data_IF_724684242390
#
_entry.id   IF_724684242390
#
_cell.length_a   1.000
_cell.length_b   1.000
_cell.length_c   1.000
_cell.angle_alpha   90.00
_cell.angle_beta   90.00
_cell.angle_gamma   90.00
#
_symmetry.space_group_name_H-M   'P 1'
#
loop_
_entity.id
_entity.type
_entity.pdbx_description
1 polymer ?
#
# COMPACT_ATOMS: atom_id res chain seq x y z
N UNK A 1 35.66 -12.39 -7.67
CA UNK A 1 34.83 -13.50 -7.02
C UNK A 1 34.07 -13.02 -5.97
N UNK A 2 34.36 -11.84 -5.60
CA UNK A 2 33.68 -11.63 -3.95
C UNK A 2 32.34 -10.50 -3.66
N UNK A 3 32.21 -10.17 -5.32
CA UNK A 3 30.42 -8.93 -5.15
C UNK A 3 29.27 -9.80 -5.62
N UNK A 4 29.75 -10.98 -5.49
CA UNK A 4 28.24 -11.82 -5.88
C UNK A 4 27.23 -11.97 -4.97
N UNK A 5 28.21 -12.28 -4.01
CA UNK A 5 27.67 -12.77 -2.32
C UNK A 5 26.41 -11.77 -1.85
N UNK A 6 27.26 -10.81 -1.93
CA UNK A 6 26.29 -9.48 -1.67
C UNK A 6 25.13 -9.06 -2.08
N UNK A 7 24.95 -8.77 -3.21
CA UNK A 7 23.46 -8.70 -3.97
C UNK A 7 22.33 -9.74 -3.69
N UNK A 8 23.22 -11.03 -3.71
CA UNK A 8 21.97 -12.19 -3.06
C UNK A 8 21.60 -12.28 -1.92
N UNK A 9 21.97 -11.94 -1.03
CA UNK A 9 21.76 -11.79 0.48
C UNK A 9 20.97 -10.52 0.63
N UNK A 10 21.19 -9.63 -0.05
CA UNK A 10 20.18 -8.27 0.21
C UNK A 10 18.57 -8.51 -0.54
N UNK A 11 18.78 -8.96 -1.93
CA UNK A 11 17.53 -9.75 -2.10
C UNK A 11 16.41 -10.78 -1.86
N UNK A 12 17.54 -11.84 -1.02
CA UNK A 12 17.15 -12.79 -0.31
C UNK A 12 16.42 -12.25 0.72
N UNK A 13 16.98 -11.00 2.09
CA UNK A 13 16.43 -10.83 2.83
C UNK A 13 14.84 -9.65 2.38
N UNK A 14 15.46 -9.16 1.27
CA UNK A 14 13.87 -8.39 0.81
C UNK A 14 12.76 -9.04 -0.05
N UNK A 15 12.90 -10.63 -0.32
CA UNK A 15 12.14 -11.41 -0.74
C UNK A 15 11.66 -12.45 1.27
N UNK A 16 12.18 -12.62 1.79
CA UNK A 16 11.70 -12.84 3.29
C UNK A 16 10.93 -12.06 3.77
N UNK A 17 11.40 -10.53 4.12
CA UNK A 17 10.48 -9.67 4.64
C UNK A 17 9.04 -9.21 3.88
N UNK A 18 8.85 -9.32 2.35
CA UNK A 18 7.96 -9.29 1.38
C UNK A 18 7.08 -10.91 1.35
N UNK A 19 7.77 -12.01 1.67
CA UNK A 19 7.04 -13.28 2.25
C UNK A 19 6.66 -12.94 3.40
N UNK A 20 7.13 -12.70 4.52
CA UNK A 20 6.51 -12.43 5.92
C UNK A 20 5.29 -11.66 6.04
N UNK A 21 5.51 -10.63 5.33
CA UNK A 21 3.92 -9.63 5.13
C UNK A 21 2.80 -9.90 4.04
N UNK A 22 3.56 -11.13 3.02
CA UNK A 22 2.15 -11.66 2.60
C UNK A 22 1.78 -12.78 3.00
N UNK A 23 2.49 -13.66 3.71
CA UNK A 23 2.06 -14.94 4.58
C UNK A 23 1.55 -15.05 6.01
N UNK A 24 1.35 -13.41 6.47
CA UNK A 24 0.02 -12.82 7.22
C UNK A 24 -1.21 -12.57 6.74
N UNK A 25 -1.24 -12.28 5.76
CA UNK A 25 -2.22 -12.09 4.61
C UNK A 25 -2.78 -13.28 3.37
N UNK A 26 -2.67 -14.34 3.54
CA UNK A 26 -3.11 -15.14 2.59
C UNK A 26 -4.30 -14.77 1.46
N UNK A 27 -4.63 -13.54 1.16
CA UNK A 27 -5.72 -12.75 0.99
C UNK A 27 -5.48 -12.59 -0.58
N UNK A 28 -3.99 -12.36 -0.66
CA UNK A 28 -3.50 -11.72 -1.96
C UNK A 28 -4.41 -12.65 -3.36
N UNK A 29 -3.97 -14.10 -3.25
CA UNK A 29 -4.75 -15.28 -4.32
C UNK A 29 -6.05 -15.16 -4.50
N UNK A 30 -6.88 -14.58 -3.71
CA UNK A 30 -8.15 -14.81 -3.45
C UNK A 30 -8.62 -13.53 -4.03
N UNK A 31 -8.20 -12.23 -4.60
CA UNK A 31 -8.18 -11.34 -5.34
C UNK A 31 -8.10 -11.64 -6.81
N UNK A 32 -6.98 -12.17 -6.86
CA UNK A 32 -6.68 -12.45 -8.76
C UNK A 32 -7.85 -12.84 -9.18
N UNK A 33 -8.52 -13.87 -8.72
CA UNK A 33 -9.54 -14.42 -9.14
C UNK A 33 -11.21 -14.12 -9.28
N UNK A 34 -10.95 -12.53 -8.81
CA UNK A 34 -12.16 -12.06 -8.75
C UNK A 34 -12.16 -10.82 -9.98
N UNK A 35 -13.52 -11.19 -10.62
CA UNK A 35 -13.63 -9.89 -11.73
C UNK A 35 -14.45 -8.96 -11.73
N UNK A 36 -15.04 -8.28 -12.31
CA UNK A 36 -15.77 -7.25 -12.10
C UNK A 36 -16.87 -6.88 -12.57
N UNK A 37 -17.56 -8.37 -13.01
CA UNK A 37 -18.28 -8.83 -13.92
C UNK A 37 -20.05 -9.46 -12.68
N UNK A 38 -19.93 -8.51 -11.32
CA UNK A 38 -21.32 -8.54 -10.88
C UNK A 38 -22.06 -7.77 -11.45
N UNK A 39 -23.61 -8.27 -11.41
CA UNK A 39 -24.75 -7.54 -12.36
C UNK A 39 -24.45 -5.87 -11.54
N UNK A 40 -24.79 -6.30 -10.58
CA UNK A 40 -24.37 -4.28 -9.59
C UNK A 40 -23.59 -3.92 -9.24
N UNK A 41 -22.45 -4.32 -10.00
CA UNK A 41 -20.78 -3.40 -9.66
C UNK A 41 -21.18 -2.12 -10.61
N UNK A 42 -20.62 -0.59 -10.23
CA UNK A 42 -20.37 0.14 -11.01
C UNK A 42 -19.47 0.15 -11.89
N UNK A 43 -19.94 0.66 -13.10
CA UNK A 43 -18.99 0.38 -14.14
C UNK A 43 -17.70 1.51 -14.76
N UNK A 44 -17.89 2.75 -14.14
CA UNK A 44 -17.00 3.86 -14.21
C UNK A 44 -16.30 4.62 -12.97
N UNK A 45 -16.29 4.24 -11.45
CA UNK A 45 -15.43 5.11 -10.48
C UNK A 45 -14.97 3.52 -9.74
N UNK A 46 -14.25 3.79 -9.27
CA UNK A 46 -13.16 3.06 -8.77
C UNK A 46 -14.53 1.91 -7.54
N UNK A 47 -14.43 0.53 -7.18
CA UNK A 47 -14.89 0.03 -6.30
C UNK A 47 -14.31 -1.50 -6.42
N UNK A 48 -13.62 -1.73 -4.80
CA UNK A 48 -13.07 -2.65 -4.54
C UNK A 48 -13.51 -3.94 -5.19
N UNK A 49 -12.31 -5.00 -5.35
CA UNK A 49 -12.93 -5.98 -5.85
C UNK A 49 -13.92 -7.40 -5.49
N UNK A 50 -13.50 -7.00 -3.79
CA UNK A 50 -14.31 -7.59 -3.07
C UNK A 50 -14.47 -6.96 -1.04
N UNK A 51 -14.98 -7.37 -0.03
CA UNK A 51 -14.46 -7.13 0.98
C UNK A 51 -14.88 -5.40 1.37
N UNK A 52 -14.75 -5.10 2.85
CA UNK A 52 -15.10 -3.64 3.30
C UNK A 52 -14.28 -2.63 2.41
N UNK A 53 -14.70 -1.10 2.16
CA UNK A 53 -13.69 -0.19 1.73
C UNK A 53 -14.39 0.72 2.59
N UNK A 54 -13.88 2.06 2.51
CA UNK A 54 -14.26 3.17 3.18
C UNK A 54 -13.88 4.29 2.57
N UNK A 55 -12.91 4.95 3.61
CA UNK A 55 -12.10 6.52 3.02
C UNK A 55 -11.09 6.02 2.01
N UNK A 56 -11.51 7.40 0.97
CA UNK A 56 -9.92 7.28 -0.45
C UNK A 56 -8.68 8.29 0.65
N UNK A 57 -7.98 7.56 -0.01
CA UNK A 57 -6.50 7.78 0.68
C UNK A 57 -5.38 8.01 -0.06
N UNK A 58 -4.89 9.22 0.14
CA UNK A 58 -3.52 9.41 -0.84
C UNK A 58 -3.51 9.50 -2.54
N UNK A 59 -4.62 10.55 -3.21
CA UNK A 59 -4.80 10.33 -4.35
C UNK A 59 -3.68 11.26 -4.74
N UNK A 60 -3.01 10.55 -5.77
CA UNK A 60 -1.67 10.81 -6.02
C UNK A 60 -1.59 11.04 -7.43
N UNK A 61 -0.87 11.65 -8.34
CA UNK A 61 -0.04 11.22 -9.52
C UNK A 61 1.07 11.15 -10.18
N UNK A 62 1.29 10.20 -10.74
CA UNK A 62 2.64 10.19 -10.88
C UNK A 62 3.49 9.08 -12.09
N UNK A 63 3.72 9.73 -13.26
CA UNK A 63 4.36 9.04 -14.40
C UNK A 63 3.37 8.61 -15.25
N UNK A 64 2.25 9.20 -15.28
CA UNK A 64 1.24 8.69 -15.98
C UNK A 64 -0.13 7.61 -15.50
N UNK A 65 0.13 7.91 -14.29
CA UNK A 65 -0.76 6.86 -13.28
C UNK A 65 -1.63 7.75 -11.97
N UNK A 66 -2.60 7.57 -11.61
CA UNK A 66 -3.43 8.15 -10.85
C UNK A 66 -3.06 6.89 -9.55
N UNK A 67 -2.59 7.10 -8.76
CA UNK A 67 -2.96 5.92 -7.80
C UNK A 67 -3.77 6.60 -6.43
N UNK A 68 -4.81 5.50 -6.12
CA UNK A 68 -5.72 5.95 -5.61
C UNK A 68 -5.60 4.70 -3.59
N UNK A 69 -5.34 5.27 -2.89
CA UNK A 69 -5.11 4.31 -1.72
C UNK A 69 -6.37 4.40 -1.05
N UNK A 70 -6.88 3.57 -0.44
CA UNK A 70 -8.03 3.32 0.59
C UNK A 70 -8.59 2.49 1.50
N UNK A 71 -9.13 2.98 2.74
CA UNK A 71 -9.38 2.10 3.83
C UNK A 71 -10.18 0.61 3.25
N UNK A 72 -9.54 -0.73 3.60
CA UNK A 72 -9.78 -1.60 3.30
C UNK A 72 -10.01 -2.60 4.73
N UNK A 73 -10.85 -3.83 4.72
CA UNK A 73 -10.75 -4.41 5.55
C UNK A 73 -10.47 -5.80 4.41
N UNK A 74 -8.97 -6.82 4.16
CA UNK A 74 -9.24 -7.67 3.04
C UNK A 74 -9.81 -8.82 3.76
N UNK A 75 -10.17 -9.01 4.83
CA UNK A 75 -10.39 -10.27 5.12
C UNK A 75 -11.89 -10.38 5.75
N UNK A 76 -12.71 -9.46 5.58
CA UNK A 76 -14.33 -9.46 5.77
C UNK A 76 -14.82 -8.21 5.15
N UNK A 77 -16.41 -8.66 5.37
CA UNK A 77 -17.49 -7.49 4.81
C UNK A 77 -17.80 -6.62 5.79
N UNK A 78 -16.75 -6.65 6.93
CA UNK A 78 -17.14 -5.89 8.28
C UNK A 78 -16.42 -4.43 8.57
N UNK A 79 -16.52 -3.70 8.94
CA UNK A 79 -15.24 -2.60 9.46
C UNK A 79 -14.44 -3.42 10.11
N UNK A 80 -12.92 -3.57 10.43
CA UNK A 80 -11.92 -3.62 10.99
C UNK A 80 -10.64 -4.55 10.23
N UNK A 81 -9.30 -4.69 10.69
CA UNK A 81 -8.40 -5.43 10.22
C UNK A 81 -8.00 -3.77 9.22
N UNK A 82 -8.13 -2.70 9.42
CA UNK A 82 -7.90 -1.50 8.33
C UNK A 82 -6.56 -1.82 7.94
N UNK A 83 -5.85 -1.76 6.54
CA UNK A 83 -5.16 -2.19 5.66
C UNK A 83 -5.11 -0.68 4.38
N UNK A 84 -4.75 -0.15 3.87
CA UNK A 84 -4.22 0.67 3.13
C UNK A 84 -4.27 -0.67 1.49
N UNK A 85 -5.38 -0.27 1.07
CA UNK A 85 -5.67 -1.32 -0.31
C UNK A 85 -5.23 0.15 -1.69
N UNK A 86 -5.07 -0.22 -2.71
CA UNK A 86 -4.25 0.22 -3.97
C UNK A 86 -5.24 -0.04 -4.82
N UNK A 87 -5.13 1.05 -5.79
CA UNK A 87 -5.39 0.95 -7.37
C UNK A 87 -4.84 2.28 -7.85
N UNK A 88 -5.03 2.05 -9.28
CA UNK A 88 -4.31 2.96 -10.34
C UNK A 88 -5.51 3.09 -11.44
N UNK A 89 -5.07 4.31 -11.83
CA UNK A 89 -5.59 4.59 -13.36
C UNK A 89 -5.01 5.53 -14.15
N UNK A 90 -5.08 5.80 -15.57
CA UNK A 90 -4.77 6.98 -16.65
C UNK A 90 -5.95 7.51 -16.54
N UNK A 91 -6.70 7.71 -16.50
CA UNK A 91 -8.45 8.82 -16.78
C UNK A 91 -8.96 9.04 -15.53
N UNK A 92 -8.48 8.07 -14.50
CA UNK A 92 -10.14 7.98 -13.19
C UNK A 92 -11.32 7.70 -13.36
N UNK A 93 -11.50 7.06 -14.55
CA UNK A 93 -12.80 6.17 -14.67
C UNK A 93 -12.20 5.10 -14.89
N UNK A 94 -11.64 4.33 -15.51
CA UNK A 94 -11.14 2.70 -15.50
C UNK A 94 -9.61 2.47 -14.14
N UNK A 95 -10.30 1.58 -13.22
CA UNK A 95 -9.38 1.23 -12.44
C UNK A 95 -8.75 -0.02 -12.38
N UNK A 96 -7.50 -0.15 -11.66
CA UNK A 96 -7.12 -1.37 -11.50
C UNK A 96 -6.59 -1.41 -10.23
N UNK A 97 -6.88 -2.46 -9.42
CA UNK A 97 -6.69 -2.97 -8.16
C UNK A 97 -5.09 -3.61 -8.10
N UNK A 98 -4.68 -3.17 -7.44
CA UNK A 98 -3.26 -3.50 -7.41
C UNK A 98 -2.81 -4.36 -5.50
N UNK A 99 -1.55 -4.76 -5.69
CA UNK A 99 -1.91 -5.27 -4.14
C UNK A 99 -2.08 -4.30 -3.09
N UNK A 100 -2.41 -4.56 -1.90
CA UNK A 100 -2.27 -3.53 -0.91
C UNK A 100 -1.40 -3.05 -0.53
N UNK A 101 -1.08 -1.88 -0.59
CA UNK A 101 0.35 -0.38 -0.36
C UNK A 101 0.81 -0.83 1.24
N UNK A 102 -0.15 -0.56 2.54
CA UNK A 102 0.66 -0.58 3.55
C UNK A 102 -0.15 -1.74 4.52
N UNK A 103 0.11 -2.85 4.97
CA UNK A 103 -0.65 -3.74 5.79
C UNK A 103 -0.21 -3.12 7.10
N UNK A 104 -1.37 -3.76 8.38
CA UNK A 104 -1.17 -3.58 9.80
C UNK A 104 0.57 -4.21 10.54
N UNK A 105 0.57 -3.90 11.50
CA UNK A 105 2.24 -3.99 11.83
C UNK A 105 2.16 -3.61 13.21
N UNK A 106 3.32 -4.06 13.93
CA UNK A 106 3.28 -4.01 15.55
C UNK A 106 1.87 -4.00 16.07
N UNK A 107 0.86 -3.43 17.07
CA UNK A 107 0.15 -3.44 17.68
C UNK A 107 -0.64 -2.79 17.03
N UNK A 108 -0.91 -2.46 15.89
CA UNK A 108 -2.10 -1.64 15.24
C UNK A 108 -2.80 -1.63 13.80
N UNK A 109 -3.49 -1.17 13.38
CA UNK A 109 -3.70 -0.98 12.16
C UNK A 109 -3.72 0.36 11.12
N UNK A 110 -3.59 0.03 10.23
CA UNK A 110 -3.11 1.50 9.32
C UNK A 110 -4.94 2.49 9.29
N UNK A 111 -4.82 3.56 9.56
CA UNK A 111 -6.22 4.77 9.36
C UNK A 111 -5.54 5.40 8.40
N UNK A 112 -6.43 5.97 8.19
CA UNK A 112 -6.50 7.60 7.21
C UNK A 112 -5.46 7.99 6.72
N UNK A 113 -4.71 9.01 5.76
CA UNK A 113 -3.92 9.52 5.85
C UNK A 113 -3.87 10.09 3.94
N UNK A 114 -2.35 10.56 3.84
CA UNK A 114 -2.24 11.36 2.48
C UNK A 114 -1.15 10.68 1.94
N UNK A 115 -0.69 10.89 0.28
CA UNK A 115 0.25 10.59 -0.43
C UNK A 115 0.91 12.35 -1.11
N UNK A 116 2.08 11.79 -1.18
CA UNK A 116 2.78 12.85 -2.08
C UNK A 116 4.19 11.87 -3.30
N UNK A 117 4.37 12.57 -3.83
CA UNK A 117 5.61 12.94 -4.43
C UNK A 117 6.31 13.58 -4.19
N UNK A 118 8.18 13.05 -3.92
CA UNK A 118 8.87 13.37 -2.73
C UNK A 118 10.00 14.60 -4.04
N UNK A 119 9.39 15.45 -4.79
CA UNK A 119 9.60 16.24 -6.11
C UNK A 119 11.61 16.66 -5.29
N UNK A 120 11.34 16.89 -4.47
CA UNK A 120 13.23 17.58 -4.34
C UNK A 120 13.86 16.56 -3.47
N UNK A 121 13.37 15.42 -3.26
CA UNK A 121 14.20 14.67 -2.47
C UNK A 121 14.23 14.89 -0.99
N UNK A 122 13.12 15.56 -0.20
CA UNK A 122 13.52 15.85 0.93
C UNK A 122 13.24 14.50 1.73
N UNK A 123 12.87 12.99 1.47
CA UNK A 123 13.51 12.40 2.53
C UNK A 123 14.51 11.08 1.83
N UNK A 124 15.13 11.76 1.07
CA UNK A 124 16.80 11.42 0.24
C UNK A 124 16.34 9.96 -0.12
N UNK A 125 15.48 9.76 -0.34
CA UNK A 125 14.88 8.07 -1.00
C UNK A 125 14.71 8.07 -2.68
N UNK A 126 14.75 9.12 -3.42
CA UNK A 126 14.39 9.29 -4.99
C UNK A 126 15.67 8.69 -5.20
N UNK A 127 15.24 7.60 -6.31
CA UNK A 127 16.72 7.35 -7.14
C UNK A 127 16.88 8.07 -8.38
N UNK A 128 17.77 8.10 -9.30
CA UNK A 128 18.08 8.04 -10.35
C UNK A 128 17.19 8.27 -11.80
N UNK A 129 16.14 7.26 -11.63
CA UNK A 129 15.19 6.94 -12.30
C UNK A 129 13.37 7.04 -11.76
N UNK A 130 13.58 6.75 -10.23
CA UNK A 130 12.15 7.13 -9.85
C UNK A 130 11.85 8.27 -8.56
N UNK A 131 11.07 9.07 -8.68
CA UNK A 131 10.53 9.89 -7.12
C UNK A 131 10.17 9.03 -6.28
N UNK A 132 10.38 8.90 -4.73
CA UNK A 132 9.45 8.05 -3.93
C UNK A 132 8.63 8.74 -3.66
N UNK A 133 7.40 8.32 -4.07
CA UNK A 133 5.75 8.31 -3.25
C UNK A 133 5.84 8.36 -2.12
N UNK A 134 5.47 9.46 -1.08
CA UNK A 134 5.24 8.95 0.43
C UNK A 134 4.05 9.30 0.77
N UNK A 135 4.05 8.31 2.24
CA UNK A 135 2.93 8.43 2.31
C UNK A 135 2.36 8.60 3.90
N UNK A 136 1.70 9.28 4.20
CA UNK A 136 1.67 9.43 6.14
C UNK A 136 0.29 9.22 5.93
N UNK A 137 0.08 8.26 7.26
CA UNK A 137 -0.76 7.95 8.19
C UNK A 137 -1.21 7.57 9.14
N UNK A 138 -2.22 7.42 9.92
CA UNK A 138 -2.80 7.47 11.10
C UNK A 138 -2.26 6.17 11.59
N UNK A 139 -1.32 5.47 12.50
CA UNK A 139 -1.14 4.43 12.77
C UNK A 139 -1.94 4.16 14.26
N UNK A 140 -3.50 3.65 13.90
CA UNK A 140 -4.17 2.94 15.21
C UNK A 140 -3.80 2.11 15.91
N UNK A 141 -3.14 2.22 17.29
CA UNK A 141 -2.99 1.19 18.03
C UNK A 141 -3.84 0.62 18.79
N UNK A 142 -3.85 -0.52 19.05
CA UNK A 142 -4.62 -1.69 19.89
C UNK A 142 -4.69 -0.93 21.74
N UNK A 143 -5.26 -1.57 22.56
CA UNK A 143 -4.97 -1.51 23.61
C UNK A 143 -5.43 0.06 24.95
N UNK A 144 -5.57 0.88 23.60
CA UNK A 144 -5.93 2.23 24.10
C UNK A 144 -4.63 2.65 24.16
N UNK A 145 -3.18 2.37 23.40
CA UNK A 145 -2.19 3.25 23.40
C UNK A 145 -2.84 4.21 22.20
N UNK A 146 -1.94 5.19 22.58
CA UNK A 146 -1.90 6.69 21.62
C UNK A 146 -1.51 6.34 20.38
N UNK A 147 -2.84 6.48 19.47
CA UNK A 147 -2.45 6.53 18.11
C UNK A 147 -1.23 7.28 18.00
N UNK A 148 -0.38 7.25 16.51
CA UNK A 148 0.50 8.34 16.03
C UNK A 148 0.45 8.69 14.59
N UNK A 149 1.12 9.35 14.13
CA UNK A 149 1.34 9.29 12.65
C UNK A 149 2.65 8.90 12.16
N UNK A 150 2.78 7.85 11.12
CA UNK A 150 3.55 7.06 10.79
C UNK A 150 3.64 7.53 9.10
N UNK A 151 4.57 7.17 8.54
CA UNK A 151 5.22 7.07 7.01
C UNK A 151 5.28 6.10 6.99
N UNK A 152 5.08 5.71 4.98
CA UNK A 152 5.60 5.25 4.23
C UNK A 152 6.73 5.13 2.74
N UNK A 153 7.14 4.84 2.20
CA UNK A 153 7.60 5.50 0.98
C UNK A 153 7.39 4.12 0.21
N UNK A 154 7.96 4.57 -1.46
CA UNK A 154 7.52 3.85 -2.76
C UNK A 154 8.75 4.17 -3.34
N UNK A 155 9.68 3.67 -3.88
CA UNK A 155 10.34 3.99 -5.20
C UNK A 155 10.09 3.44 -6.31
N UNK A 156 8.98 2.10 -6.49
CA UNK A 156 8.88 1.20 -7.69
C UNK A 156 7.76 2.14 -8.34
N UNK A 157 6.95 2.68 -8.25
CA UNK A 157 5.68 3.81 -8.37
C UNK A 157 5.00 2.94 -7.79
N UNK A 158 4.69 2.87 -6.66
CA UNK A 158 3.62 2.20 -5.70
C UNK A 158 3.57 0.94 -5.42
N UNK A 159 4.26 0.31 -6.25
CA UNK A 159 4.13 -1.24 -6.37
C UNK A 159 4.46 -1.93 -5.01
N UNK A 160 5.29 -1.42 -4.53
CA UNK A 160 5.49 -1.72 -3.14
C UNK A 160 6.02 -0.85 -2.23
N UNK A 161 5.98 -0.81 -0.93
CA UNK A 161 6.10 0.56 0.06
C UNK A 161 6.90 -0.13 1.52
N UNK A 162 8.43 0.43 1.85
CA UNK A 162 8.33 0.89 2.67
C UNK A 162 8.50 1.64 4.05
N UNK A 163 8.22 0.74 5.21
CA UNK A 163 8.18 2.14 6.38
C UNK A 163 9.20 2.89 6.36
N UNK A 164 9.17 3.88 6.73
CA UNK A 164 10.20 5.07 7.69
C UNK A 164 10.34 4.56 8.94
N UNK A 165 11.21 4.58 9.34
CA UNK A 165 12.06 4.41 10.44
C UNK A 165 10.74 3.20 11.20
N UNK A 166 10.49 2.10 10.40
CA UNK A 166 9.89 0.82 11.17
C UNK A 166 8.66 0.71 11.68
N UNK A 167 7.88 2.21 10.98
CA UNK A 167 6.93 2.28 11.39
C UNK A 167 6.53 3.06 12.89
N UNK A 168 7.46 3.21 13.65
CA UNK A 168 7.75 4.64 14.94
C UNK A 168 7.27 5.92 14.33
N UNK A 169 6.47 6.51 15.65
CA UNK A 169 6.53 8.13 15.72
C UNK A 169 7.92 8.76 15.08
#
# INVERSE_FOLDING_TARGET
MRYCLIFIFVFVRAQEYSNIMIDSFQTFESYASVNYNQAFRPQFHFSSKKNWINDPNGLVYYKGEYHLFFQHNPKSINWGNMTWGHAISRDMIKWVQLPHAIFPYGNGTIFSGTAVVDNINSLGKNTEKEKAIVAYFTHAQKNKDPFYQSGAYSIDRGRSFNLIDQGKP
#
